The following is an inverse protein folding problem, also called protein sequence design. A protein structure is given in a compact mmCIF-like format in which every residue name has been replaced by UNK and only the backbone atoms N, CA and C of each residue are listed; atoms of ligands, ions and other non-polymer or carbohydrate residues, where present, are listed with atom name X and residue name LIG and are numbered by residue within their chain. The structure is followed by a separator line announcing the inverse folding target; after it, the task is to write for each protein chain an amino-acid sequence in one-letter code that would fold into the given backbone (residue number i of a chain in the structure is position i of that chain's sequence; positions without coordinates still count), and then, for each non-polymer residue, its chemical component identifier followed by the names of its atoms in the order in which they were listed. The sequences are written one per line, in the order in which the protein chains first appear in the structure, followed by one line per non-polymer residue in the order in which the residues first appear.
data_IF_828349534085
#
_entry.id   IF_828349534085
#
_cell.length_a   1.000
_cell.length_b   1.000
_cell.length_c   1.000
_cell.angle_alpha   90.00
_cell.angle_beta   90.00
_cell.angle_gamma   90.00
#
_symmetry.space_group_name_H-M   'P 1'
#
loop_
_entity.id
_entity.type
_entity.pdbx_description
1 polymer ?
#
# COMPACT_ATOMS: atom_id res chain seq x y z
N UNK A 1 -64.45 -20.30 -12.81
CA UNK A 1 -63.51 -20.12 -12.15
C UNK A 1 -62.08 -19.49 -12.28
N UNK A 2 -62.03 -17.99 -11.50
CA UNK A 2 -61.73 -16.51 -11.87
C UNK A 2 -60.14 -17.01 -11.90
N UNK A 3 -59.22 -16.84 -12.82
CA UNK A 3 -57.91 -16.45 -13.20
C UNK A 3 -57.45 -15.43 -12.17
N UNK A 4 -56.73 -15.57 -10.73
CA UNK A 4 -56.07 -14.74 -9.70
C UNK A 4 -54.98 -13.78 -10.22
N UNK A 5 -55.82 -12.49 -10.98
CA UNK A 5 -54.41 -11.51 -11.12
C UNK A 5 -54.10 -10.72 -9.89
N UNK A 6 -52.59 -10.63 -9.11
CA UNK A 6 -52.00 -10.19 -8.64
C UNK A 6 -50.99 -10.68 -7.63
N UNK A 7 -49.79 -11.35 -8.44
CA UNK A 7 -48.51 -11.13 -7.69
C UNK A 7 -48.04 -9.91 -8.19
N UNK A 8 -47.97 -8.71 -7.90
CA UNK A 8 -47.17 -7.52 -8.13
C UNK A 8 -45.74 -7.80 -7.38
N UNK A 9 -44.88 -7.75 -8.00
CA UNK A 9 -43.66 -7.87 -7.42
C UNK A 9 -43.34 -6.53 -7.19
N UNK A 10 -42.85 -6.52 -5.74
CA UNK A 10 -41.82 -5.15 -4.91
C UNK A 10 -40.82 -5.04 -5.49
N UNK A 11 -40.42 -3.99 -6.22
CA UNK A 11 -39.04 -3.74 -6.03
C UNK A 11 -38.54 -3.93 -4.40
N UNK A 12 -37.30 -4.18 -4.20
CA UNK A 12 -36.73 -4.69 -3.01
C UNK A 12 -35.71 -3.20 -2.87
N UNK A 13 -35.06 -2.52 -1.65
CA UNK A 13 -34.58 -1.12 -0.96
C UNK A 13 -33.72 -0.62 -2.19
N UNK A 14 -32.72 -1.82 -2.94
CA UNK A 14 -31.74 -1.10 -4.37
C UNK A 14 -32.65 -1.42 -5.49
N UNK A 15 -33.21 0.10 -5.55
CA UNK A 15 -34.39 0.14 -7.04
C UNK A 15 -33.29 0.33 -8.11
N UNK A 16 -31.85 1.15 -7.39
CA UNK A 16 -31.01 2.19 -8.33
C UNK A 16 -29.79 1.42 -8.04
N UNK A 17 -29.02 0.88 -9.26
CA UNK A 17 -27.88 0.43 -9.15
C UNK A 17 -27.05 1.82 -9.66
N UNK A 18 -26.30 2.71 -9.19
CA UNK A 18 -24.86 3.17 -9.84
C UNK A 18 -24.07 2.51 -10.87
N UNK A 19 -24.15 2.32 -12.22
CA UNK A 19 -23.17 2.05 -12.67
C UNK A 19 -21.94 2.87 -13.34
N UNK A 20 -21.02 2.81 -12.48
CA UNK A 20 -20.11 3.73 -13.37
C UNK A 20 -19.11 3.00 -14.57
N UNK A 21 -19.27 4.24 -15.25
CA UNK A 21 -18.32 3.27 -16.68
C UNK A 21 -16.89 4.18 -16.33
N UNK A 22 -15.34 3.43 -16.18
CA UNK A 22 -14.75 4.26 -16.37
C UNK A 22 -14.29 4.30 -17.63
N UNK A 23 -13.46 5.46 -18.41
CA UNK A 23 -13.18 5.97 -19.39
C UNK A 23 -11.92 5.37 -19.13
N UNK A 24 -12.16 4.16 -20.12
CA UNK A 24 -10.54 3.41 -20.43
C UNK A 24 -9.93 4.20 -21.96
N UNK A 25 -10.27 4.53 -22.57
CA UNK A 25 -10.15 5.20 -23.70
C UNK A 25 -9.34 6.58 -23.95
N UNK A 26 -8.24 6.34 -22.72
CA UNK A 26 -6.97 7.24 -21.94
C UNK A 26 -6.07 7.15 -22.83
N UNK A 27 -5.42 7.41 -23.72
CA UNK A 27 -3.57 7.47 -24.34
C UNK A 27 -2.85 7.60 -23.15
N UNK A 28 -3.36 7.87 -21.78
CA UNK A 28 -2.28 8.43 -20.86
C UNK A 28 -1.60 9.49 -21.07
N UNK A 29 0.07 9.26 -20.52
CA UNK A 29 0.73 10.16 -20.03
C UNK A 29 1.93 9.37 -19.87
N UNK A 30 3.55 9.68 -20.80
CA UNK A 30 4.39 9.51 -21.00
C UNK A 30 5.45 9.81 -20.08
N UNK A 31 5.91 9.05 -19.24
CA UNK A 31 7.32 9.95 -18.33
C UNK A 31 8.45 8.89 -18.05
N UNK A 32 9.42 9.14 -17.33
CA UNK A 32 10.91 8.19 -16.64
C UNK A 32 10.28 7.54 -15.43
N UNK A 33 10.57 6.35 -15.15
CA UNK A 33 10.33 5.63 -14.22
C UNK A 33 10.75 6.46 -12.66
N UNK A 34 11.91 6.93 -13.11
CA UNK A 34 12.94 7.77 -12.08
C UNK A 34 13.58 8.79 -12.72
N UNK A 35 13.39 9.76 -11.71
CA UNK A 35 14.28 11.24 -12.74
C UNK A 35 15.67 11.03 -12.35
N UNK A 36 16.12 10.15 -11.31
CA UNK A 36 17.46 9.68 -11.76
C UNK A 36 17.76 7.97 -11.74
N UNK A 37 18.46 7.67 -12.39
CA UNK A 37 19.22 6.20 -12.38
C UNK A 37 20.67 6.44 -12.34
N UNK A 38 21.22 5.49 -11.51
CA UNK A 38 22.45 4.77 -11.19
C UNK A 38 22.38 3.50 -11.12
N UNK A 39 23.75 3.77 -12.53
CA UNK A 39 24.38 2.08 -13.04
C UNK A 39 25.59 1.90 -12.71
N UNK A 40 26.29 0.96 -12.50
CA UNK A 40 27.64 0.75 -12.52
C UNK A 40 28.36 0.76 -13.79
N UNK A 41 29.69 1.37 -13.69
CA UNK A 41 30.30 1.46 -15.44
C UNK A 41 30.84 0.10 -15.90
N UNK A 42 31.15 -1.30 -14.81
CA UNK A 42 30.81 -2.53 -15.65
C UNK A 42 29.33 -2.89 -16.10
N UNK A 43 28.27 -2.54 -15.71
CA UNK A 43 27.22 -3.03 -16.14
C UNK A 43 26.44 -3.29 -17.60
N UNK A 44 27.76 -2.53 -18.65
CA UNK A 44 27.75 -2.81 -20.16
C UNK A 44 26.62 -1.81 -20.51
N UNK A 45 25.52 -1.76 -20.31
CA UNK A 45 24.15 -1.19 -20.55
C UNK A 45 23.25 -0.85 -19.77
N UNK A 46 23.46 0.08 -19.74
CA UNK A 46 22.33 1.02 -18.60
C UNK A 46 20.73 0.81 -19.12
N UNK A 47 19.94 0.60 -18.38
CA UNK A 47 18.94 0.28 -18.51
C UNK A 47 17.95 1.33 -17.83
N UNK A 48 17.09 1.96 -18.91
CA UNK A 48 16.40 3.28 -18.30
C UNK A 48 14.56 2.62 -18.81
N UNK A 49 14.12 2.75 -17.47
CA UNK A 49 12.45 1.96 -17.69
C UNK A 49 11.54 3.37 -18.26
N UNK A 50 11.17 3.76 -19.33
CA UNK A 50 9.87 4.93 -19.57
C UNK A 50 8.39 4.00 -19.52
N UNK A 51 7.70 4.66 -18.72
CA UNK A 51 6.50 4.13 -18.11
C UNK A 51 5.37 5.24 -18.91
N UNK A 52 4.36 4.58 -19.03
CA UNK A 52 2.62 4.84 -19.51
C UNK A 52 2.06 4.79 -17.98
N UNK A 53 1.36 5.92 -17.55
CA UNK A 53 0.56 6.36 -17.24
C UNK A 53 -0.74 6.90 -16.94
N UNK A 54 -1.74 6.34 -16.43
CA UNK A 54 -3.13 7.41 -16.85
C UNK A 54 -3.58 6.29 -17.94
N UNK A 55 -3.96 5.72 -18.28
CA UNK A 55 -4.66 4.95 -20.10
C UNK A 55 -3.35 4.51 -20.25
N UNK A 56 -3.66 3.38 -21.36
CA UNK A 56 -3.04 2.58 -22.58
C UNK A 56 -3.66 2.55 -23.31
N UNK A 57 -4.64 2.97 -24.11
CA UNK A 57 -5.41 3.27 -25.06
C UNK A 57 -4.47 3.46 -26.72
N UNK A 58 -4.86 2.81 -27.92
CA UNK A 58 -3.95 2.81 -28.49
C UNK A 58 -2.33 2.95 -28.62
N UNK A 59 -1.88 2.71 -29.81
CA UNK A 59 -0.68 3.47 -30.43
C UNK A 59 0.13 4.28 -30.56
N UNK A 60 1.28 4.67 -29.20
CA UNK A 60 1.95 5.78 -28.83
C UNK A 60 3.51 5.95 -30.02
N UNK A 61 3.75 7.30 -29.77
CA UNK A 61 5.42 6.79 -30.22
C UNK A 61 5.70 8.05 -29.82
N UNK A 62 7.26 7.87 -29.16
CA UNK A 62 7.65 9.50 -28.46
C UNK A 62 9.46 9.01 -28.83
N UNK A 63 10.23 10.56 -29.23
CA UNK A 63 11.83 10.08 -29.33
C UNK A 63 12.59 10.32 -28.54
N UNK A 64 13.44 9.26 -28.89
CA UNK A 64 14.42 9.88 -27.23
C UNK A 64 15.55 9.46 -28.01
N UNK A 65 16.46 11.10 -27.03
CA UNK A 65 17.84 11.34 -26.87
C UNK A 65 18.30 11.67 -26.11
N UNK A 66 19.69 10.92 -25.87
CA UNK A 66 20.82 11.38 -24.79
C UNK A 66 21.47 12.98 -24.77
N UNK A 67 21.82 13.70 -24.11
CA UNK A 67 23.09 14.97 -23.84
C UNK A 67 23.83 14.75 -23.00
N UNK A 68 25.12 14.98 -23.28
CA UNK A 68 26.32 15.54 -22.65
C UNK A 68 26.14 16.28 -21.15
N UNK A 69 26.27 15.97 -19.99
CA UNK A 69 26.15 16.83 -18.89
C UNK A 69 27.70 16.66 -18.55
N UNK A 70 28.41 16.04 -17.72
CA UNK A 70 29.48 15.28 -17.16
C UNK A 70 30.12 14.58 -18.33
N UNK A 71 29.74 13.24 -18.51
CA UNK A 71 29.67 11.74 -19.46
C UNK A 71 29.54 12.79 -20.59
N UNK A 72 30.72 12.21 -21.46
CA UNK A 72 30.74 12.82 -23.34
C UNK A 72 29.77 11.63 -23.90
N UNK A 73 29.25 11.72 -24.93
CA UNK A 73 29.05 10.82 -26.23
C UNK A 73 30.47 10.03 -26.18
N UNK A 74 30.30 8.55 -26.98
CA UNK A 74 31.15 7.94 -27.25
C UNK A 74 32.67 7.60 -26.56
N UNK A 75 32.82 8.69 -25.30
CA UNK A 75 33.89 8.60 -24.57
C UNK A 75 33.35 7.73 -23.27
N UNK A 76 32.07 7.75 -22.92
CA UNK A 76 31.57 7.45 -21.30
C UNK A 76 30.34 6.12 -21.69
N UNK A 77 29.67 6.86 -23.02
CA UNK A 77 28.44 5.91 -23.58
C UNK A 77 28.06 6.30 -24.53
N UNK A 78 27.76 5.37 -25.16
CA UNK A 78 27.03 5.50 -26.84
C UNK A 78 25.91 6.20 -26.67
N UNK A 79 25.87 7.62 -27.60
CA UNK A 79 24.52 8.46 -28.11
C UNK A 79 23.29 7.83 -28.72
N UNK A 80 22.28 7.78 -28.09
CA UNK A 80 21.08 6.89 -28.65
C UNK A 80 20.17 8.56 -29.28
N UNK A 81 19.75 8.11 -30.66
CA UNK A 81 18.46 8.92 -30.69
C UNK A 81 17.17 7.87 -31.56
N UNK A 82 16.49 7.36 -31.00
CA UNK A 82 15.70 6.27 -31.45
C UNK A 82 14.14 6.89 -31.09
N UNK A 83 13.25 6.48 -31.81
CA UNK A 83 11.94 6.19 -31.26
C UNK A 83 11.30 4.80 -30.55
N UNK A 84 10.66 5.65 -29.57
CA UNK A 84 10.06 4.76 -28.82
C UNK A 84 8.38 4.47 -29.14
N UNK A 85 8.18 3.34 -29.48
CA UNK A 85 6.52 2.85 -29.96
C UNK A 85 6.19 1.86 -28.66
N UNK A 86 5.19 2.46 -28.25
CA UNK A 86 4.55 1.70 -27.23
C UNK A 86 2.88 1.16 -28.19
N UNK A 87 3.14 -0.01 -28.33
CA UNK A 87 1.42 -0.57 -28.96
C UNK A 87 0.49 -0.37 -27.80
N UNK A 88 -0.93 -0.41 -28.09
CA UNK A 88 -1.63 -1.27 -27.02
C UNK A 88 -1.49 -1.52 -25.82
N UNK A 89 -2.20 -1.62 -24.70
CA UNK A 89 -1.81 -1.88 -23.72
C UNK A 89 -0.75 -2.14 -23.00
N UNK A 90 0.80 -1.31 -23.64
CA UNK A 90 1.87 -1.39 -23.51
C UNK A 90 1.97 -0.59 -22.13
N UNK A 91 2.61 -0.88 -21.20
CA UNK A 91 2.62 0.16 -20.24
C UNK A 91 3.75 0.78 -19.63
N UNK A 92 5.26 0.14 -20.28
CA UNK A 92 6.47 0.60 -19.94
C UNK A 92 7.61 0.11 -20.88
N UNK A 93 8.30 0.49 -21.13
CA UNK A 93 9.35 0.57 -22.43
C UNK A 93 10.84 0.49 -21.69
N UNK A 94 11.36 -0.56 -21.82
CA UNK A 94 13.04 -0.31 -21.35
C UNK A 94 13.92 0.10 -22.66
N UNK A 95 14.48 1.13 -22.48
CA UNK A 95 15.60 1.57 -23.14
C UNK A 95 17.02 1.07 -22.72
N UNK A 96 18.05 0.76 -23.45
CA UNK A 96 19.11 -0.17 -23.03
C UNK A 96 20.22 1.13 -23.50
N UNK A 97 21.14 1.82 -22.80
CA UNK A 97 21.83 2.49 -23.32
C UNK A 97 23.42 1.92 -23.17
N UNK A 98 24.36 1.64 -24.30
CA UNK A 98 25.48 0.80 -24.35
C UNK A 98 26.33 1.74 -23.12
N UNK A 99 27.03 1.69 -22.07
CA UNK A 99 28.28 2.36 -21.28
C UNK A 99 29.34 1.87 -21.43
N UNK A 100 30.20 2.59 -21.80
CA UNK A 100 31.99 2.42 -22.57
C UNK A 100 32.35 2.16 -20.50
N UNK A 101 33.28 0.88 -20.82
CA UNK A 101 33.94 0.86 -19.41
C UNK A 101 35.41 1.15 -19.74
N UNK A 102 35.74 2.05 -19.19
CA UNK A 102 37.28 2.69 -18.97
C UNK A 102 37.27 2.53 -17.59
N UNK A 103 38.59 1.74 -17.32
CA UNK A 103 38.94 1.24 -15.56
C UNK A 103 39.95 2.48 -15.15
N UNK A 104 40.11 3.56 -16.23
CA UNK A 104 41.18 4.62 -15.58
C UNK A 104 40.17 5.99 -15.24
N UNK A 105 38.95 5.91 -15.27
CA UNK A 105 38.15 6.78 -14.79
C UNK A 105 37.28 6.63 -13.62
N UNK A 106 37.99 7.09 -12.58
CA UNK A 106 37.67 7.08 -11.04
C UNK A 106 36.63 7.71 -10.71
N UNK A 107 36.20 8.71 -11.53
CA UNK A 107 34.89 9.76 -11.25
C UNK A 107 33.77 9.31 -11.84
N UNK A 108 32.68 9.22 -10.72
CA UNK A 108 31.02 9.50 -11.05
C UNK A 108 30.90 10.77 -12.02
N UNK A 109 30.26 10.27 -13.18
CA UNK A 109 29.69 11.09 -14.37
C UNK A 109 28.26 10.97 -14.56
N UNK A 110 27.76 12.04 -14.76
CA UNK A 110 26.35 12.04 -15.73
C UNK A 110 26.01 13.00 -16.82
N UNK A 111 24.50 11.81 -17.53
CA UNK A 111 24.37 12.47 -19.25
C UNK A 111 22.84 12.71 -18.82
N UNK A 112 22.38 13.24 -19.67
CA UNK A 112 21.06 13.78 -19.53
C UNK A 112 20.09 12.84 -20.24
N UNK A 113 18.95 12.03 -20.18
CA UNK A 113 17.98 11.37 -21.31
C UNK A 113 16.86 11.91 -21.44
N UNK A 114 16.37 12.81 -22.35
CA UNK A 114 15.01 13.09 -22.71
C UNK A 114 14.01 12.89 -23.75
N UNK A 115 13.31 12.83 -23.17
CA UNK A 115 11.56 12.44 -24.54
C UNK A 115 11.53 13.42 -24.85
N UNK A 116 11.41 14.02 -25.92
CA UNK A 116 10.38 14.56 -27.14
C UNK A 116 9.73 14.37 -28.46
N UNK A 117 8.61 15.14 -29.27
CA UNK A 117 8.51 14.52 -29.99
C UNK A 117 6.78 13.86 -30.03
N UNK A 118 6.29 13.68 -28.71
CA UNK A 118 5.26 12.58 -28.60
C UNK A 118 4.38 12.37 -30.18
N UNK A 119 3.80 11.06 -30.61
CA UNK A 119 3.35 11.21 -31.18
C UNK A 119 1.73 10.56 -31.38
N UNK A 120 0.76 10.69 -31.49
CA UNK A 120 -0.81 10.03 -31.02
C UNK A 120 -1.00 11.18 -29.98
N UNK A 121 -2.47 11.01 -29.19
CA UNK A 121 -2.80 11.97 -28.40
C UNK A 121 -2.39 12.22 -27.13
N UNK A 122 -1.21 12.45 -26.92
CA UNK A 122 -0.57 11.67 -25.66
C UNK A 122 0.41 13.37 -24.90
N UNK A 123 -0.05 13.69 -24.27
CA UNK A 123 1.19 14.70 -23.54
C UNK A 123 2.64 13.63 -22.93
N UNK A 124 3.27 14.68 -22.45
CA UNK A 124 4.46 14.30 -21.85
C UNK A 124 4.06 15.31 -20.67
N UNK A 125 4.75 14.30 -19.42
CA UNK A 125 4.05 14.95 -18.34
C UNK A 125 5.72 15.42 -17.68
N UNK A 126 5.39 16.11 -16.36
CA UNK A 126 7.24 17.32 -16.01
C UNK A 126 8.02 16.45 -15.88
N UNK A 127 7.75 14.48 -15.29
CA UNK A 127 9.29 14.12 -15.65
C UNK A 127 10.16 13.54 -16.99
N UNK A 128 9.84 14.29 -17.93
CA UNK A 128 10.50 14.47 -19.57
C UNK A 128 11.62 14.01 -19.86
N UNK A 129 12.69 14.66 -18.76
CA UNK A 129 13.98 13.93 -18.27
C UNK A 129 14.61 13.18 -17.61
N UNK A 130 15.43 12.42 -17.46
CA UNK A 130 16.44 11.61 -16.58
C UNK A 130 17.50 11.64 -16.43
N UNK A 131 18.42 11.94 -15.25
CA UNK A 131 19.68 12.05 -15.49
C UNK A 131 20.24 10.69 -14.95
N UNK A 132 21.22 9.75 -15.63
CA UNK A 132 21.94 8.62 -15.76
C UNK A 132 23.22 8.48 -15.41
N UNK A 133 23.43 8.34 -13.79
CA UNK A 133 24.88 8.48 -13.02
C UNK A 133 25.66 6.96 -13.58
N UNK A 134 26.66 7.34 -14.33
CA UNK A 134 27.18 5.81 -14.10
C UNK A 134 28.72 6.30 -12.69
N UNK A 135 28.12 5.23 -12.09
CA UNK A 135 29.20 5.00 -10.72
C UNK A 135 30.40 3.83 -10.81
N UNK A 136 31.25 4.20 -10.07
CA UNK A 136 32.27 3.15 -10.15
C UNK A 136 31.87 1.95 -9.45
N UNK A 137 32.11 0.91 -9.88
CA UNK A 137 31.48 -0.39 -9.00
C UNK A 137 31.42 -0.43 -7.22
N UNK A 138 32.64 -0.20 -6.90
CA UNK A 138 32.88 0.32 -5.51
C UNK A 138 31.77 0.71 -4.88
N UNK A 139 31.17 2.10 -5.15
CA UNK A 139 31.00 3.60 -4.69
C UNK A 139 29.47 3.04 -4.96
N UNK A 140 28.99 2.11 -6.32
CA UNK A 140 27.69 1.79 -6.13
C UNK A 140 27.43 0.93 -5.26
N UNK A 141 28.28 -0.48 -4.85
CA UNK A 141 28.12 -1.44 -3.90
C UNK A 141 27.77 -0.91 -2.27
N UNK A 142 28.66 0.43 -1.97
CA UNK A 142 28.59 1.52 -0.76
C UNK A 142 26.76 1.94 -0.63
N UNK A 143 26.92 2.57 -1.55
CA UNK A 143 25.31 3.11 -1.88
C UNK A 143 24.03 2.65 -1.95
N UNK A 144 23.82 1.20 -2.46
CA UNK A 144 23.83 -0.12 -2.39
C UNK A 144 23.38 -0.14 -1.13
N UNK A 145 24.31 -0.49 -0.56
CA UNK A 145 24.22 -1.54 1.23
C UNK A 145 23.30 -0.18 1.94
N UNK A 146 24.25 1.05 2.09
CA UNK A 146 23.05 2.01 2.24
C UNK A 146 21.85 2.55 2.44
N UNK A 147 21.55 2.10 1.00
CA UNK A 147 20.26 2.31 0.98
C UNK A 147 19.60 0.89 1.37
N UNK A 148 19.45 -0.53 1.57
CA UNK A 148 19.46 -0.88 1.96
C UNK A 148 19.03 -1.22 3.34
N UNK A 149 20.35 -0.89 4.00
CA UNK A 149 20.37 -0.58 5.54
C UNK A 149 19.32 0.36 6.29
N UNK A 150 18.78 1.25 5.30
CA UNK A 150 17.95 2.51 5.43
C UNK A 150 16.32 1.45 5.21
N UNK A 151 16.52 0.78 4.34
CA UNK A 151 15.28 0.10 4.22
C UNK A 151 14.56 -1.16 5.11
N UNK A 152 15.98 -2.02 5.50
CA UNK A 152 15.42 -2.65 6.69
C UNK A 152 14.44 -2.52 7.88
N UNK A 153 15.28 -1.83 8.38
CA UNK A 153 15.01 -1.32 9.81
C UNK A 153 13.10 -0.69 9.57
N UNK A 154 12.22 -0.64 8.51
CA UNK A 154 11.40 0.24 8.16
C UNK A 154 10.28 -1.06 7.50
N UNK A 155 10.92 -1.97 6.81
CA UNK A 155 9.92 -3.05 6.64
C UNK A 155 9.62 -4.10 7.26
N UNK A 156 10.17 -4.08 8.63
CA UNK A 156 9.40 -5.07 9.94
C UNK A 156 8.40 -4.56 9.99
N UNK A 157 8.34 -3.05 9.95
CA UNK A 157 7.34 -2.64 10.69
C UNK A 157 5.87 -2.48 9.75
N UNK A 158 6.25 -2.76 8.34
CA UNK A 158 5.34 -2.84 7.28
C UNK A 158 5.15 -4.60 6.98
N UNK A 159 5.52 -5.67 7.65
CA UNK A 159 5.34 -6.71 7.95
C UNK A 159 3.72 -6.99 8.78
N UNK A 160 2.59 -7.04 8.11
CA UNK A 160 1.38 -6.99 8.73
C UNK A 160 1.48 -8.64 9.52
N UNK A 161 2.37 -9.49 9.08
CA UNK A 161 2.25 -10.80 10.47
C UNK A 161 3.42 -10.88 11.43
N UNK A 162 2.64 -10.53 12.53
CA UNK A 162 3.56 -10.64 14.00
C UNK A 162 4.37 -11.76 14.07
N UNK A 163 4.56 -12.58 13.88
CA UNK A 163 5.60 -13.92 13.92
C UNK A 163 5.74 -14.82 15.20
N UNK A 164 5.96 -13.75 16.18
CA UNK A 164 6.26 -14.46 17.75
C UNK A 164 5.21 -13.95 18.83
N UNK A 165 4.42 -14.92 19.15
CA UNK A 165 3.60 -14.52 20.77
C UNK A 165 3.78 -13.82 21.21
N UNK A 166 5.56 -13.82 21.63
CA UNK A 166 5.93 -12.69 22.66
C UNK A 166 6.01 -11.45 22.18
N UNK A 167 6.26 -11.08 20.75
CA UNK A 167 5.95 -9.76 20.64
C UNK A 167 5.01 -9.25 20.39
N UNK A 168 3.40 -9.95 20.71
CA UNK A 168 2.58 -9.25 20.80
C UNK A 168 2.06 -8.39 22.23
N UNK A 169 2.31 -9.21 23.19
CA UNK A 169 2.70 -8.77 24.58
C UNK A 169 3.20 -7.94 25.11
N UNK A 170 4.57 -7.95 24.59
CA UNK A 170 5.68 -6.70 24.80
C UNK A 170 4.99 -5.37 23.79
N UNK A 171 4.57 -5.20 22.67
CA UNK A 171 3.63 -4.35 22.05
C UNK A 171 2.29 -3.97 22.74
N UNK A 172 1.60 -4.99 22.96
CA UNK A 172 0.67 -4.83 23.89
C UNK A 172 1.09 -3.90 25.16
N UNK A 173 2.30 -4.52 25.79
CA UNK A 173 2.28 -3.43 26.67
C UNK A 173 3.03 -2.59 27.26
N UNK A 174 3.52 -1.80 25.31
CA UNK A 174 3.92 -0.60 25.28
C UNK A 174 2.73 0.44 24.63
N UNK A 175 1.99 0.98 25.49
CA UNK A 175 1.53 1.61 25.05
C UNK A 175 1.53 3.48 24.84
N UNK A 176 3.27 3.42 24.66
CA UNK A 176 3.37 4.77 24.42
C UNK A 176 4.27 4.30 22.56
N UNK A 177 3.55 4.75 22.19
CA UNK A 177 3.68 4.83 20.31
C UNK A 177 4.16 6.40 20.20
N UNK A 178 5.71 6.44 21.23
CA UNK A 178 6.63 7.42 20.73
C UNK A 178 6.23 9.28 20.95
N UNK A 179 5.17 9.58 20.56
CA UNK A 179 4.52 11.17 20.78
C UNK A 179 4.14 11.21 22.20
N UNK A 180 4.86 12.11 23.13
CA UNK A 180 4.78 12.68 24.22
C UNK A 180 4.12 14.62 24.22
N UNK A 181 3.98 14.28 23.04
CA UNK A 181 2.98 15.81 22.95
C UNK A 181 1.80 15.80 22.20
N UNK A 182 0.90 16.51 23.16
CA UNK A 182 -0.78 16.84 23.77
C UNK A 182 -1.36 15.86 24.42
N UNK A 183 -1.29 15.57 25.30
CA UNK A 183 -2.06 15.13 26.18
C UNK A 183 -3.26 15.30 27.23
N UNK A 184 -4.55 15.33 26.30
CA UNK A 184 -5.70 15.85 27.09
C UNK A 184 -6.28 14.76 27.90
N UNK A 185 -6.77 14.46 29.00
CA UNK A 185 -7.03 13.92 30.09
C UNK A 185 -7.88 12.98 29.25
N UNK A 186 -8.74 13.03 28.27
CA UNK A 186 -9.35 11.92 27.16
C UNK A 186 -8.37 11.33 26.25
N UNK A 187 -7.34 11.55 26.56
CA UNK A 187 -6.21 10.80 25.75
C UNK A 187 -5.64 9.17 26.51
N UNK A 188 -5.74 9.66 28.02
CA UNK A 188 -4.98 9.02 28.92
C UNK A 188 -6.32 7.95 28.73
N UNK A 189 -7.23 8.17 28.99
CA UNK A 189 -8.57 7.26 29.02
C UNK A 189 -8.69 6.45 27.63
N UNK A 190 -8.58 6.95 26.89
CA UNK A 190 -9.19 6.02 25.61
C UNK A 190 -7.50 5.51 25.30
N UNK A 191 -6.24 5.60 26.17
CA UNK A 191 -5.00 4.41 26.10
C UNK A 191 -5.27 3.48 26.80
N UNK A 192 -5.48 3.68 28.25
CA UNK A 192 -6.00 2.91 29.53
C UNK A 192 -7.00 2.05 28.98
N UNK A 193 -8.04 2.66 27.98
CA UNK A 193 -9.12 1.29 27.91
C UNK A 193 -8.73 0.50 26.94
N UNK A 194 -7.70 1.46 25.96
CA UNK A 194 -7.56 0.12 24.60
C UNK A 194 -6.20 -0.53 25.22
N UNK A 195 -5.46 -0.11 26.34
CA UNK A 195 -5.02 -1.27 26.87
C UNK A 195 -5.34 -2.30 27.61
N UNK A 196 -6.43 -2.37 27.93
CA UNK A 196 -7.05 -3.18 28.36
C UNK A 196 -7.21 -4.28 27.43
N UNK A 197 -8.17 -3.82 26.23
CA UNK A 197 -8.77 -4.33 24.82
C UNK A 197 -7.42 -4.94 24.00
N UNK A 198 -6.35 -4.27 24.04
CA UNK A 198 -5.27 -5.08 23.46
C UNK A 198 -4.74 -6.02 24.17
N UNK A 199 -4.82 -5.80 26.23
CA UNK A 199 -4.35 -6.97 26.32
C UNK A 199 -5.21 -8.14 26.34
N UNK A 200 -6.56 -8.12 26.14
CA UNK A 200 -7.41 -8.94 26.12
C UNK A 200 -7.02 -10.20 24.83
N UNK A 201 -6.70 -9.58 23.87
CA UNK A 201 -6.87 -10.24 22.50
C UNK A 201 -5.30 -10.53 22.15
N UNK A 202 -4.52 -9.49 23.24
CA UNK A 202 -2.96 -11.04 23.33
C UNK A 202 -3.08 -12.18 23.74
N UNK A 203 -3.64 -12.80 24.29
CA UNK A 203 -4.51 -13.72 24.32
C UNK A 203 -4.76 -14.80 22.73
N UNK A 204 -4.89 -14.48 22.19
CA UNK A 204 -5.22 -14.91 20.81
C UNK A 204 -3.77 -15.20 20.25
N UNK A 205 -3.41 -15.96 19.67
CA UNK A 205 -2.28 -16.26 19.40
C UNK A 205 -2.02 -16.11 18.28
N UNK A 206 -1.21 -15.22 17.47
CA UNK A 206 -0.82 -15.21 16.22
C UNK A 206 -1.15 -16.33 15.00
N UNK A 207 -1.70 -15.78 14.00
CA UNK A 207 -2.09 -16.76 12.87
C UNK A 207 -1.06 -17.69 11.78
N UNK A 208 0.35 -17.28 12.75
CA UNK A 208 1.50 -17.85 12.03
C UNK A 208 1.92 -19.50 12.95
N UNK A 209 1.20 -19.50 13.84
CA UNK A 209 1.16 -20.53 14.53
C UNK A 209 0.62 -22.04 13.98
N UNK A 210 0.78 -23.33 13.58
CA UNK A 210 -0.12 -24.04 13.37
C UNK A 210 -1.07 -23.81 11.81
N UNK A 211 -0.36 -22.81 10.79
CA UNK A 211 -1.60 -22.75 9.80
C UNK A 211 -2.53 -22.40 10.20
N UNK A 212 -2.76 -21.47 11.07
CA UNK A 212 -3.83 -20.69 11.61
C UNK A 212 -4.63 -21.19 12.24
N UNK A 213 -4.90 -22.96 12.34
CA UNK A 213 -5.67 -23.57 13.02
C UNK A 213 -5.75 -23.07 14.92
N UNK A 214 -5.33 -23.23 15.45
CA UNK A 214 -4.83 -23.24 16.63
C UNK A 214 -5.56 -21.56 17.24
N UNK A 215 -5.05 -20.29 16.69
CA UNK A 215 -5.42 -19.59 16.27
C UNK A 215 -7.66 -19.31 16.79
N UNK A 216 -8.05 -20.30 15.58
CA UNK A 216 -9.27 -20.42 15.36
C UNK A 216 -9.93 -21.10 16.19
N UNK A 217 -9.27 -22.09 17.44
CA UNK A 217 -10.57 -22.74 18.62
C UNK A 217 -10.10 -22.07 19.65
N UNK A 218 -8.54 -21.17 19.90
CA UNK A 218 -8.75 -20.28 21.11
C UNK A 218 -10.00 -19.39 21.12
N UNK A 219 -10.36 -19.32 19.98
CA UNK A 219 -10.93 -17.86 19.62
C UNK A 219 -12.34 -17.75 19.96
N UNK A 220 -12.52 -18.73 19.56
CA UNK A 220 -13.72 -19.63 20.00
C UNK A 220 -14.13 -19.73 21.88
N UNK A 221 -13.17 -20.13 22.23
CA UNK A 221 -13.18 -20.77 23.52
C UNK A 221 -13.21 -19.48 24.30
N UNK A 222 -12.45 -18.64 24.13
CA UNK A 222 -11.68 -17.13 24.34
C UNK A 222 -13.49 -16.41 24.45
N UNK A 223 -14.22 -16.08 23.26
CA UNK A 223 -15.61 -15.74 22.78
C UNK A 223 -16.72 -16.17 24.06
N UNK A 224 -16.63 -17.76 24.11
CA UNK A 224 -17.47 -18.12 24.96
C UNK A 224 -17.53 -17.88 26.41
N UNK A 225 -15.67 -17.63 26.71
CA UNK A 225 -15.58 -17.22 28.32
C UNK A 225 -16.20 -15.78 28.79
N UNK A 226 -15.92 -15.27 27.71
CA UNK A 226 -16.30 -13.99 27.61
C UNK A 226 -17.64 -13.58 27.39
N UNK A 227 -18.74 -14.20 26.94
CA UNK A 227 -20.04 -14.00 27.01
C UNK A 227 -21.04 -14.81 27.62
N UNK A 228 -20.06 -15.94 28.67
CA UNK A 228 -20.37 -16.16 29.91
C UNK A 228 -19.96 -14.91 31.10
N UNK A 229 -19.08 -14.68 31.23
CA UNK A 229 -18.72 -13.90 32.37
C UNK A 229 -20.35 -12.35 31.65
N UNK A 230 -20.59 -12.20 30.89
CA UNK A 230 -20.93 -10.76 30.46
C UNK A 230 -22.40 -11.04 30.76
N UNK A 231 -22.97 -12.93 30.39
CA UNK A 231 -24.61 -12.81 31.44
C UNK A 231 -24.42 -13.28 32.44
N UNK A 232 -23.29 -13.82 33.06
CA UNK A 232 -23.42 -13.76 34.89
C UNK A 232 -23.18 -11.98 35.13
N UNK A 233 -22.81 -11.28 34.96
CA UNK A 233 -22.60 -10.05 35.25
C UNK A 233 -24.27 -9.35 34.92
N UNK A 234 -24.51 -9.56 33.80
CA UNK A 234 -26.10 -9.21 33.63
C UNK A 234 -27.38 -9.63 34.30
N UNK A 235 -27.03 -11.38 34.67
CA UNK A 235 -27.92 -11.61 36.30
C UNK A 235 -27.87 -10.92 37.42
N UNK A 236 -26.88 -10.47 37.97
CA UNK A 236 -26.50 -10.10 39.08
C UNK A 236 -27.00 -8.87 38.58
N UNK A 237 -27.17 -7.57 37.83
CA UNK A 237 -27.35 -6.23 37.69
C UNK A 237 -28.92 -6.99 37.38
N UNK A 238 -29.40 -7.38 36.72
CA UNK A 238 -31.38 -8.23 36.42
C UNK A 238 -31.21 -8.02 38.09
N UNK A 239 -30.71 -8.95 38.97
CA UNK A 239 -31.49 -8.65 40.81
C UNK A 239 -30.92 -8.31 41.20
N UNK A 240 -30.23 -6.79 41.49
CA UNK A 240 -30.03 -5.45 41.63
C UNK A 240 -31.38 -4.80 41.15
N UNK A 241 -31.49 -4.21 40.05
CA UNK A 241 -32.73 -3.68 39.48
C UNK A 241 -33.86 -3.89 39.12
N UNK A 242 -33.74 -5.08 39.35
CA UNK A 242 -35.60 -5.84 39.18
C UNK A 242 -35.69 -5.85 38.00
N UNK A 243 -35.16 -5.57 36.88
CA UNK A 243 -35.30 -5.25 35.61
C UNK A 243 -35.99 -6.83 34.64
N UNK A 244 -37.10 -7.44 33.61
CA UNK A 244 -37.40 -8.17 32.93
C UNK A 244 -35.60 -8.42 32.15
N UNK A 245 -35.60 -9.89 32.00
CA UNK A 245 -35.07 -10.38 31.30
C UNK A 245 -34.20 -10.30 29.62
N UNK A 246 -35.25 -9.81 29.24
CA UNK A 246 -35.88 -9.64 27.96
C UNK A 246 -34.47 -7.67 27.79
N UNK A 247 -35.32 -6.96 28.76
CA UNK A 247 -34.49 -5.75 28.44
C UNK A 247 -32.78 -5.26 29.00
N UNK A 248 -32.35 -6.00 29.49
CA UNK A 248 -31.24 -6.46 29.96
C UNK A 248 -30.23 -6.93 28.94
N UNK A 249 -31.13 -7.97 28.50
CA UNK A 249 -30.03 -8.81 26.91
C UNK A 249 -29.77 -7.41 25.88
N UNK A 250 -31.37 -6.69 25.94
CA UNK A 250 -30.90 -5.68 24.56
C UNK A 250 -29.99 -4.69 25.26
N UNK A 251 -29.65 -4.42 26.31
CA UNK A 251 -29.27 -2.94 27.05
C UNK A 251 -27.62 -3.84 26.98
N UNK A 252 -27.12 -5.07 27.09
CA UNK A 252 -25.54 -5.19 27.35
C UNK A 252 -25.29 -5.75 25.83
N UNK A 253 -26.20 -6.90 25.18
CA UNK A 253 -25.37 -6.82 23.40
C UNK A 253 -25.85 -5.97 22.70
N UNK A 254 -26.36 -5.21 22.60
CA UNK A 254 -26.81 -4.13 21.42
C UNK A 254 -25.70 -3.30 21.08
N UNK A 255 -25.01 -2.54 22.29
CA UNK A 255 -23.87 -1.75 22.78
C UNK A 255 -22.53 -2.51 21.45
N UNK A 256 -22.18 -3.81 22.03
CA UNK A 256 -21.43 -4.62 21.84
C UNK A 256 -21.18 -4.80 20.02
N UNK A 257 -22.60 -4.76 19.54
CA UNK A 257 -22.80 -5.48 17.95
C UNK A 257 -23.03 -3.62 17.66
N UNK A 258 -23.66 -2.88 17.67
CA UNK A 258 -23.29 -1.24 17.33
C UNK A 258 -22.18 -0.24 17.29
N UNK A 259 -21.27 -0.48 18.04
CA UNK A 259 -20.33 0.17 18.36
C UNK A 259 -19.31 0.01 17.12
N UNK A 260 -18.99 -1.11 16.15
CA UNK A 260 -18.33 -1.02 15.19
C UNK A 260 -18.86 -0.23 13.82
N UNK A 261 -20.31 -0.43 13.52
CA UNK A 261 -21.18 0.73 12.70
C UNK A 261 -21.35 1.98 13.19
N UNK A 262 -21.03 2.11 14.38
CA UNK A 262 -21.70 4.27 14.61
C UNK A 262 -20.65 4.94 14.01
N UNK A 263 -19.15 4.42 13.78
CA UNK A 263 -18.50 5.47 13.36
C UNK A 263 -18.51 5.73 11.20
N UNK A 264 -19.22 4.74 11.11
CA UNK A 264 -19.36 4.37 9.44
C UNK A 264 -20.87 5.39 9.30
N UNK A 265 -21.81 5.73 9.60
CA UNK A 265 -22.32 6.64 9.41
C UNK A 265 -22.37 7.97 10.37
N UNK A 266 -21.21 8.68 10.47
CA UNK A 266 -21.07 10.06 10.96
C UNK A 266 -20.74 10.44 9.65
N UNK A 267 -20.41 9.93 8.71
CA UNK A 267 -19.43 10.70 7.13
C UNK A 267 -20.40 10.33 6.17
N UNK A 268 -21.80 10.55 6.11
CA UNK A 268 -22.78 10.53 4.73
C UNK A 268 -23.41 11.46 5.52
#
# INVERSE_FOLDING_TARGET
MIISEDARAKLGPQTIALVTSINDDESGLIQFENAINLCKRSVGKAKIKVVRVNGADGRISVNCRTKDIDARATRDYEPIDSELIFEHCEISKVIAIPIMNNPEHKKDVSFEVELYNPTGSIQIRKQNKTIVTIMNDHDHTIMANRMRLLVEPNIDKLRVTKTTWRQQFTDAMNANGGDLETTTFAHYIGDFLSFLWKFLFAFVPPTSIASGWLTFFISFVFIAILTTIVHDVAAVFNCLVGLEDSITAILFIAPGISLPNCHVLSLI
#
